data_IF_333300250073
#
_entry.id   IF_333300250073
#
_cell.length_a   1.000
_cell.length_b   1.000
_cell.length_c   1.000
_cell.angle_alpha   90.00
_cell.angle_beta   90.00
_cell.angle_gamma   90.00
#
_symmetry.space_group_name_H-M   'P 1'
#
loop_
_entity.id
_entity.type
_entity.pdbx_description
1 polymer ?
#
# COMPACT_ATOMS: atom_id res chain seq x y z
N UNK A 1 -3.78 30.78 55.35
CA UNK A 1 -3.42 29.48 55.41
C UNK A 1 -4.33 28.32 55.69
N UNK A 2 -5.21 27.94 54.77
CA UNK A 2 -5.64 26.63 55.23
C UNK A 2 -5.25 25.69 53.72
N UNK A 3 -4.47 24.73 53.93
CA UNK A 3 -4.15 23.53 52.65
C UNK A 3 -4.97 22.16 52.77
N UNK A 4 -5.85 21.93 51.50
CA UNK A 4 -6.18 20.67 51.57
C UNK A 4 -5.87 20.07 50.09
N UNK A 5 -5.14 19.53 50.14
CA UNK A 5 -4.74 18.17 49.43
C UNK A 5 -5.47 17.17 48.64
N UNK A 6 -4.79 17.06 47.60
CA UNK A 6 -4.91 16.18 46.38
C UNK A 6 -6.62 15.22 46.59
N UNK A 7 -6.86 15.47 45.32
CA UNK A 7 -7.58 14.19 44.13
C UNK A 7 -6.55 13.87 43.15
N UNK A 8 -6.23 13.10 43.37
CA UNK A 8 -5.46 11.95 41.97
C UNK A 8 -6.22 11.04 41.79
N UNK A 9 -6.69 11.35 40.36
CA UNK A 9 -6.94 10.67 39.21
C UNK A 9 -7.53 10.92 38.15
N UNK A 10 -7.03 10.32 37.22
CA UNK A 10 -6.17 9.23 36.37
C UNK A 10 -5.81 9.83 34.92
N UNK A 11 -4.69 9.58 34.21
CA UNK A 11 -4.07 9.70 33.36
C UNK A 11 -3.69 8.33 32.58
N UNK A 12 -3.84 7.67 31.78
CA UNK A 12 -4.26 8.32 30.16
C UNK A 12 -4.92 7.68 29.45
N UNK A 13 -6.08 7.58 28.35
CA UNK A 13 -6.13 6.18 27.89
C UNK A 13 -5.69 7.07 26.00
N UNK A 14 -4.61 6.62 26.04
CA UNK A 14 -3.98 6.94 24.37
C UNK A 14 -4.79 5.53 23.57
N UNK A 15 -5.75 6.32 22.81
CA UNK A 15 -6.23 4.80 22.05
C UNK A 15 -5.32 4.07 20.95
N UNK A 16 -4.63 3.19 21.47
CA UNK A 16 -3.60 2.25 20.38
C UNK A 16 -4.31 1.90 19.74
N UNK A 17 -5.18 2.64 18.33
CA UNK A 17 -5.19 2.24 17.12
C UNK A 17 -3.89 1.82 16.23
N UNK A 18 -3.67 0.94 16.18
CA UNK A 18 -2.19 0.42 15.23
C UNK A 18 -1.70 -0.40 15.14
N UNK A 19 -2.50 -2.05 15.98
CA UNK A 19 -2.03 -3.17 16.39
C UNK A 19 -3.19 -4.25 15.53
N UNK A 20 -3.37 -4.14 13.89
CA UNK A 20 -4.32 -4.78 13.42
C UNK A 20 -3.93 -5.70 12.17
N UNK A 21 -2.69 -5.26 11.66
CA UNK A 21 -2.46 -5.77 10.26
C UNK A 21 -0.44 -5.80 11.14
N UNK A 22 -0.16 -7.06 10.75
CA UNK A 22 -0.20 -8.47 9.85
C UNK A 22 1.04 -9.47 10.27
N UNK A 23 0.31 -10.51 11.02
CA UNK A 23 1.07 -12.11 11.27
C UNK A 23 1.16 -12.48 9.68
N UNK A 24 0.81 -12.73 9.24
CA UNK A 24 1.06 -13.25 7.45
C UNK A 24 2.10 -12.04 6.60
N UNK A 25 2.16 -10.90 6.92
CA UNK A 25 3.44 -10.22 6.25
C UNK A 25 5.06 -10.82 6.64
N UNK A 26 4.83 -11.17 8.20
CA UNK A 26 6.32 -11.42 8.22
C UNK A 26 6.66 -12.71 8.20
N UNK A 27 5.60 -13.86 7.67
CA UNK A 27 5.47 -15.54 7.05
C UNK A 27 6.77 -15.27 6.31
N UNK A 28 7.44 -15.99 6.44
CA UNK A 28 9.39 -16.13 5.52
C UNK A 28 9.02 -16.66 4.51
N UNK A 29 8.45 -17.61 4.46
CA UNK A 29 7.44 -19.29 3.37
C UNK A 29 6.72 -17.86 2.43
N UNK A 30 5.92 -17.51 2.86
CA UNK A 30 5.04 -16.16 1.56
C UNK A 30 5.74 -15.16 1.32
N UNK A 31 7.01 -14.10 2.37
CA UNK A 31 8.02 -13.66 1.39
C UNK A 31 8.52 -14.24 0.37
N UNK A 32 8.75 -15.57 0.63
CA UNK A 32 9.98 -16.14 -0.19
C UNK A 32 8.64 -15.97 -1.45
N UNK A 33 7.57 -16.81 -1.33
CA UNK A 33 6.65 -17.01 -2.20
C UNK A 33 6.22 -15.88 -3.03
N UNK A 34 6.02 -14.55 -2.47
CA UNK A 34 5.98 -13.37 -2.93
C UNK A 34 6.84 -12.74 -3.93
N UNK A 35 7.78 -12.86 -3.39
CA UNK A 35 9.41 -12.77 -4.27
C UNK A 35 9.34 -13.34 -5.91
N UNK A 36 9.38 -15.17 -5.58
CA UNK A 36 9.42 -15.65 -6.75
C UNK A 36 8.03 -15.22 -7.78
N UNK A 37 6.69 -15.02 -7.20
CA UNK A 37 5.94 -14.41 -8.34
C UNK A 37 6.34 -13.00 -8.86
N UNK A 38 6.77 -12.14 -8.28
CA UNK A 38 6.78 -11.03 -8.34
C UNK A 38 8.03 -11.31 -9.83
N UNK A 39 8.81 -12.16 -9.38
CA UNK A 39 10.17 -12.34 -10.55
C UNK A 39 9.33 -12.92 -11.66
N UNK A 40 8.56 -14.25 -11.33
CA UNK A 40 8.04 -14.86 -12.31
C UNK A 40 6.43 -14.35 -13.11
N UNK A 41 6.19 -13.26 -12.83
CA UNK A 41 4.55 -12.73 -13.27
C UNK A 41 5.19 -11.49 -13.98
N UNK A 42 7.07 -10.97 -14.31
CA UNK A 42 7.34 -9.93 -14.33
C UNK A 42 6.77 -8.07 -13.87
N UNK A 43 6.59 -8.66 -12.60
CA UNK A 43 6.26 -7.32 -12.22
C UNK A 43 7.72 -6.45 -11.91
N UNK A 44 8.88 -7.08 -11.58
CA UNK A 44 9.87 -6.12 -11.96
C UNK A 44 10.33 -5.07 -13.24
N UNK A 45 9.78 -5.36 -14.30
CA UNK A 45 9.60 -4.74 -15.48
C UNK A 45 9.41 -3.26 -15.17
N UNK A 46 7.98 -3.09 -14.65
CA UNK A 46 7.30 -1.88 -14.31
C UNK A 46 7.31 -1.41 -12.60
N UNK A 47 7.67 -2.41 -11.65
CA UNK A 47 7.46 -1.97 -10.63
C UNK A 47 8.92 -2.29 -9.48
N UNK A 48 9.23 -0.84 -9.10
CA UNK A 48 10.64 -1.06 -8.28
C UNK A 48 10.33 -1.48 -6.79
N UNK A 49 11.18 -2.67 -6.22
CA UNK A 49 11.10 -2.43 -4.55
C UNK A 49 12.57 -1.92 -4.16
N UNK A 50 12.54 -1.66 -2.93
CA UNK A 50 13.67 -1.07 -2.07
C UNK A 50 14.86 -2.48 -2.37
N UNK A 51 16.27 -1.62 -2.87
CA UNK A 51 17.28 -2.67 -3.18
C UNK A 51 17.35 -3.51 -4.57
N UNK A 52 16.25 -3.27 -5.13
CA UNK A 52 15.94 -4.11 -6.48
C UNK A 52 17.07 -3.17 -7.49
N UNK A 53 16.78 -4.12 -8.51
CA UNK A 53 17.48 -3.87 -10.30
C UNK A 53 16.00 -3.02 -10.36
N UNK A 54 16.60 -1.40 -11.33
CA UNK A 54 15.12 -0.38 -11.58
C UNK A 54 14.54 -0.78 -13.02
N UNK A 55 13.20 -0.50 -12.35
CA UNK A 55 12.56 -0.96 -13.20
C UNK A 55 11.78 0.30 -14.50
N UNK A 56 12.91 0.31 -15.40
CA UNK A 56 13.14 1.27 -16.35
C UNK A 56 11.82 1.20 -17.29
N UNK A 57 11.08 0.60 -17.00
CA UNK A 57 9.43 0.77 -18.26
C UNK A 57 8.53 1.12 -17.37
N UNK A 58 8.73 1.04 -15.65
CA UNK A 58 8.11 1.23 -14.65
C UNK A 58 8.41 2.98 -14.22
N UNK A 59 9.58 3.90 -14.67
CA UNK A 59 10.09 4.80 -14.49
C UNK A 59 9.25 5.52 -16.21
N UNK A 60 9.09 5.18 -16.95
CA UNK A 60 8.54 5.86 -17.92
C UNK A 60 7.29 5.77 -17.78
N UNK A 61 6.62 4.93 -17.24
CA UNK A 61 4.98 4.92 -17.16
C UNK A 61 4.72 5.33 -15.49
N UNK A 62 5.65 6.06 -15.26
CA UNK A 62 5.15 6.69 -13.89
C UNK A 62 4.28 5.71 -12.68
N UNK A 63 5.17 4.21 -13.33
CA UNK A 63 4.52 3.42 -12.20
C UNK A 63 4.68 3.67 -10.60
N UNK A 64 3.64 2.87 -9.61
CA UNK A 64 4.12 3.21 -8.74
C UNK A 64 4.77 2.51 -8.00
N UNK A 65 5.75 2.75 -7.17
CA UNK A 65 6.86 1.74 -6.13
C UNK A 65 6.64 1.40 -4.91
N UNK A 66 6.93 0.03 -4.97
CA UNK A 66 6.78 -0.98 -3.76
C UNK A 66 7.47 -0.83 -3.20
N UNK A 67 7.46 0.29 -2.15
CA UNK A 67 8.37 0.98 -1.17
C UNK A 67 7.91 0.70 0.60
N UNK A 68 7.04 -0.06 0.58
CA UNK A 68 6.37 -0.78 1.99
C UNK A 68 5.63 0.15 2.74
N UNK A 69 5.81 1.47 2.47
CA UNK A 69 5.23 2.92 3.24
C UNK A 69 3.75 3.23 3.39
N UNK A 70 2.76 2.30 1.45
CA UNK A 70 1.76 3.24 1.60
C UNK A 70 0.43 1.99 1.81
N UNK A 71 0.89 1.26 2.93
CA UNK A 71 -0.35 0.03 3.24
C UNK A 71 -1.50 1.03 4.42
N UNK A 72 -2.62 0.87 4.13
CA UNK A 72 -3.31 1.92 4.98
C UNK A 72 -3.55 2.88 4.41
N UNK A 73 -2.96 3.20 3.68
CA UNK A 73 -3.03 4.97 3.22
C UNK A 73 -3.94 5.26 2.41
N UNK A 74 -4.68 6.75 2.41
CA UNK A 74 -5.38 7.20 0.99
C UNK A 74 -4.59 7.42 -0.12
N UNK A 75 -4.67 6.79 -1.32
CA UNK A 75 -4.84 7.35 -2.78
C UNK A 75 -5.37 7.86 -3.43
N UNK A 76 -5.10 8.83 -4.12
CA UNK A 76 -6.31 9.36 -5.57
C UNK A 76 -6.07 8.24 -6.92
N UNK A 77 -7.06 7.80 -7.18
CA UNK A 77 -7.44 6.94 -8.34
C UNK A 77 -8.26 7.12 -9.30
N UNK A 78 -8.15 7.23 -10.54
CA UNK A 78 -8.54 7.12 -11.66
C UNK A 78 -9.65 5.92 -12.30
N UNK A 79 -11.08 5.89 -12.18
CA UNK A 79 -12.19 4.87 -12.54
C UNK A 79 -11.77 4.94 -13.69
N UNK A 80 -11.53 3.62 -14.28
CA UNK A 80 -11.13 3.17 -15.75
C UNK A 80 -9.74 3.98 -15.83
N UNK A 81 -9.66 3.99 -17.35
CA UNK A 81 -8.32 5.11 -17.68
C UNK A 81 -9.01 5.96 -18.65
N UNK A 82 -9.00 7.06 -17.98
CA UNK A 82 -9.26 8.19 -18.30
C UNK A 82 -10.68 8.99 -17.68
N UNK A 83 -11.38 7.81 -16.58
CA UNK A 83 -12.69 8.52 -16.03
C UNK A 83 -12.55 9.27 -14.82
N UNK A 84 -13.40 9.28 -13.93
CA UNK A 84 -13.45 10.41 -12.78
C UNK A 84 -12.57 10.01 -11.42
N UNK A 85 -11.86 10.85 -10.77
CA UNK A 85 -11.20 10.93 -9.60
C UNK A 85 -11.41 10.53 -8.59
N UNK A 86 -10.97 9.54 -7.56
CA UNK A 86 -11.54 9.12 -6.38
C UNK A 86 -10.93 8.60 -5.52
N UNK A 87 -10.64 8.67 -4.27
CA UNK A 87 -10.13 8.23 -3.01
C UNK A 87 -10.18 6.91 -2.97
N UNK A 88 -9.13 5.85 -2.70
CA UNK A 88 -9.38 4.65 -1.81
C UNK A 88 -8.32 4.74 -0.97
N UNK A 89 -8.46 3.71 0.05
CA UNK A 89 -7.50 3.06 0.76
C UNK A 89 -6.96 1.98 0.42
N UNK A 90 -5.17 2.05 0.61
CA UNK A 90 -4.72 1.19 0.17
C UNK A 90 -4.79 0.13 0.65
N UNK A 91 -5.65 -1.08 0.51
CA UNK A 91 -5.63 -2.25 1.89
C UNK A 91 -5.41 -3.60 0.73
N UNK A 92 -5.76 -4.94 1.21
CA UNK A 92 -5.55 -6.04 0.67
C UNK A 92 -6.49 -6.02 -0.02
N UNK A 93 -7.61 -5.87 0.02
CA UNK A 93 -8.93 -5.86 -1.09
C UNK A 93 -8.55 -5.24 -2.33
N UNK A 94 -8.34 -3.84 -2.27
CA UNK A 94 -7.29 -2.81 -3.57
C UNK A 94 -6.70 -3.12 -4.40
N UNK A 95 -5.47 -3.89 -3.34
CA UNK A 95 -4.19 -4.56 -3.79
C UNK A 95 -4.98 -5.88 -4.99
N UNK A 96 -5.52 -6.76 -4.38
CA UNK A 96 -5.84 -8.12 -4.84
C UNK A 96 -6.63 -7.51 -5.90
N UNK A 97 -7.62 -6.16 -6.23
CA UNK A 97 -8.50 -5.60 -7.05
C UNK A 97 -7.91 -5.55 -8.07
N UNK A 98 -6.41 -4.62 -7.58
CA UNK A 98 -5.26 -3.81 -8.83
C UNK A 98 -5.08 -4.71 -9.17
N UNK A 99 -3.89 -6.11 -9.02
CA UNK A 99 -3.50 -7.23 -9.50
C UNK A 99 -4.68 -7.70 -10.57
N UNK A 100 -6.15 -8.44 -10.31
CA UNK A 100 -6.92 -8.57 -10.92
C UNK A 100 -7.40 -8.04 -12.07
N UNK A 101 -7.67 -7.16 -11.75
CA UNK A 101 -8.44 -5.95 -12.99
C UNK A 101 -7.62 -4.66 -13.06
N UNK A 102 -6.79 -4.59 -13.32
CA UNK A 102 -5.77 -3.47 -13.29
C UNK A 102 -6.30 -2.06 -13.96
N UNK A 103 -7.18 -2.09 -14.67
CA UNK A 103 -7.54 -1.09 -15.11
C UNK A 103 -8.98 -0.17 -14.75
N UNK A 104 -9.55 -0.75 -13.62
CA UNK A 104 -10.86 -0.32 -12.97
C UNK A 104 -10.31 0.56 -12.45
N UNK A 105 -9.21 0.79 -11.61
CA UNK A 105 -8.70 2.05 -10.62
C UNK A 105 -7.22 2.26 -11.20
N UNK A 106 -6.77 2.84 -11.84
CA UNK A 106 -5.91 3.43 -12.08
C UNK A 106 -4.99 4.85 -11.29
N UNK A 107 -3.57 4.13 -10.33
CA UNK A 107 -3.62 5.36 -9.61
C UNK A 107 -3.07 6.92 -10.25
N UNK A 108 -3.45 7.79 -10.16
CA UNK A 108 -3.53 9.61 -10.93
C UNK A 108 -2.24 9.56 -11.52
N UNK A 109 -0.98 9.05 -10.36
CA UNK A 109 0.07 9.58 -11.29
C UNK A 109 0.52 8.82 -12.22
N UNK A 110 0.17 7.63 -12.38
CA UNK A 110 0.62 6.67 -13.56
C UNK A 110 0.21 6.94 -15.00
N UNK A 111 1.47 6.77 -16.01
CA UNK A 111 0.90 7.26 -17.11
C UNK A 111 -0.02 6.39 -17.99
N UNK A 112 0.40 5.30 -17.62
CA UNK A 112 -0.93 4.32 -18.50
C UNK A 112 -1.12 2.94 -17.49
N UNK A 113 -2.35 2.17 -17.54
CA UNK A 113 -2.49 1.14 -16.66
C UNK A 113 -1.63 0.23 -16.62
N UNK A 114 -1.65 -1.08 -15.83
CA UNK A 114 -0.76 -2.30 -15.86
C UNK A 114 -1.95 -2.80 -16.99
N UNK A 115 -0.92 -4.06 -17.63
CA UNK A 115 -1.30 -4.76 -18.19
C UNK A 115 -2.51 -6.16 -18.01
N UNK A 116 -3.62 -6.10 -18.85
CA UNK A 116 -4.51 -7.08 -17.86
C UNK A 116 -3.25 -8.42 -17.88
N UNK A 117 -4.02 -9.82 -16.63
CA UNK A 117 -2.99 -10.69 -16.60
C UNK A 117 -2.84 -12.07 -17.90
#
# INVERSE_FOLDING_TARGET
MKIHRAIRVGLPILAAVGLGMSHAADNPELITKGRELFQAKICTTCHQVPGGPPALAGVAMKAPQFEGNFWGTERVVTLGFGGKDTKVKFDEAYFVESVRKPIDKVVKSAAAPMPPP
#
